data_IF_436311061655
#
_entry.id   IF_436311061655
#
_cell.length_a   1.000
_cell.length_b   1.000
_cell.length_c   1.000
_cell.angle_alpha   90.00
_cell.angle_beta   90.00
_cell.angle_gamma   90.00
#
_symmetry.space_group_name_H-M   'P 1'
#
loop_
_entity.id
_entity.type
_entity.pdbx_description
1 polymer ?
#
# COMPACT_ATOMS: atom_id res chain seq x y z
N UNK A 1 -12.02 -1.20 -15.08
CA UNK A 1 -12.19 0.05 -13.98
C UNK A 1 -11.38 0.77 -14.85
N UNK A 2 -12.32 1.78 -14.51
CA UNK A 2 -11.39 3.43 -15.18
C UNK A 2 -9.98 3.82 -14.35
N UNK A 3 -9.32 3.94 -15.16
CA UNK A 3 -7.91 5.15 -14.87
C UNK A 3 -8.10 5.56 -13.54
N UNK A 4 -8.68 7.03 -13.53
CA UNK A 4 -9.47 7.75 -12.57
C UNK A 4 -9.77 7.58 -11.20
N UNK A 5 -10.87 6.13 -11.91
CA UNK A 5 -11.14 5.72 -10.32
C UNK A 5 -10.13 4.74 -9.88
N UNK A 6 -9.41 3.65 -10.06
CA UNK A 6 -8.77 3.23 -9.75
C UNK A 6 -7.26 4.15 -8.86
N UNK A 7 -6.43 4.94 -9.57
CA UNK A 7 -5.97 5.84 -8.99
C UNK A 7 -6.35 6.78 -7.58
N UNK A 8 -7.39 7.19 -7.62
CA UNK A 8 -8.25 7.91 -6.85
C UNK A 8 -8.71 6.71 -5.56
N UNK A 9 -9.39 5.74 -5.95
CA UNK A 9 -9.15 4.63 -5.09
C UNK A 9 -7.83 3.97 -4.10
N UNK A 10 -6.86 4.01 -4.79
CA UNK A 10 -5.17 3.62 -4.21
C UNK A 10 -4.92 4.67 -3.64
N UNK A 11 -4.93 5.97 -4.00
CA UNK A 11 -4.84 7.12 -2.94
C UNK A 11 -5.62 6.85 -1.63
N UNK A 12 -6.73 6.70 -1.79
CA UNK A 12 -7.61 6.71 -0.64
C UNK A 12 -7.27 5.29 0.36
N UNK A 13 -7.08 4.77 -0.21
CA UNK A 13 -6.48 3.09 0.72
C UNK A 13 -5.18 3.04 1.68
N UNK A 14 -4.22 3.97 0.81
CA UNK A 14 -2.99 4.55 0.91
C UNK A 14 -2.78 4.40 2.58
N UNK A 15 -3.45 5.58 3.20
CA UNK A 15 -3.28 5.86 4.43
C UNK A 15 -3.78 4.69 5.62
N UNK A 16 -5.13 3.89 5.06
CA UNK A 16 -5.32 2.71 6.04
C UNK A 16 -4.50 1.75 5.96
N UNK A 17 -3.55 1.47 4.44
CA UNK A 17 -2.95 0.22 4.60
C UNK A 17 -1.20 0.93 5.31
N UNK A 18 -0.97 2.16 5.38
CA UNK A 18 0.12 2.36 6.23
C UNK A 18 -0.47 2.10 7.97
N UNK A 19 -1.70 2.71 8.47
CA UNK A 19 -1.95 2.56 9.75
C UNK A 19 -2.51 0.97 9.91
N UNK A 20 -2.65 -0.06 9.32
CA UNK A 20 -3.10 -1.43 9.64
C UNK A 20 -1.55 -1.84 9.65
N UNK A 21 -0.84 -1.40 8.78
CA UNK A 21 0.66 -2.11 9.12
C UNK A 21 1.70 -2.07 10.04
N UNK A 22 1.44 -0.79 10.57
CA UNK A 22 1.62 -0.07 11.67
C UNK A 22 1.12 -0.68 12.83
N UNK A 23 -0.24 -0.34 13.28
CA UNK A 23 -0.76 -1.49 13.88
C UNK A 23 -0.01 -3.06 14.31
N UNK A 24 0.16 -3.83 13.06
CA UNK A 24 0.95 -4.59 12.99
C UNK A 24 2.02 -4.79 14.28
N UNK A 25 2.90 -3.92 14.46
CA UNK A 25 3.71 -3.79 15.28
C UNK A 25 3.24 -3.76 16.93
N UNK A 26 2.04 -3.85 17.36
CA UNK A 26 1.51 -3.83 18.50
C UNK A 26 0.88 -4.79 19.17
N UNK A 27 0.44 -5.26 17.78
CA UNK A 27 -0.14 -6.79 18.06
C UNK A 27 0.48 -7.71 18.24
N UNK A 28 0.01 -8.89 19.39
CA UNK A 28 0.53 -10.23 19.43
C UNK A 28 0.33 -11.19 18.55
N UNK A 29 1.62 -11.08 17.82
CA UNK A 29 1.83 -12.12 16.71
C UNK A 29 1.10 -13.51 16.53
N UNK A 30 0.13 -13.83 15.26
CA UNK A 30 -0.80 -14.76 15.07
C UNK A 30 -1.64 -15.21 16.27
N UNK A 31 -1.94 -13.73 17.15
CA UNK A 31 -3.06 -13.60 17.28
C UNK A 31 -4.62 -13.46 16.23
N UNK A 32 -5.90 -13.88 16.58
CA UNK A 32 -6.76 -13.75 15.69
C UNK A 32 -6.50 -11.89 14.92
N UNK A 33 -6.69 -10.91 16.16
CA UNK A 33 -6.61 -9.66 15.20
C UNK A 33 -5.22 -9.10 14.49
N UNK A 34 -4.25 -9.85 14.72
CA UNK A 34 -2.88 -9.81 13.90
C UNK A 34 -3.27 -10.48 12.12
N UNK A 35 -3.95 -11.69 12.53
CA UNK A 35 -4.34 -12.13 11.38
C UNK A 35 -5.61 -11.67 10.68
N UNK A 36 -6.25 -10.96 10.89
CA UNK A 36 -7.21 -10.30 10.14
C UNK A 36 -6.76 -9.03 9.98
N UNK A 37 -5.64 -8.51 10.36
CA UNK A 37 -5.52 -7.08 9.82
C UNK A 37 -4.11 -7.65 8.59
N UNK A 38 -3.59 -8.83 8.98
CA UNK A 38 -2.15 -8.74 7.70
C UNK A 38 -2.97 -9.19 6.64
N UNK A 39 -4.22 -9.55 6.57
CA UNK A 39 -5.03 -10.72 5.54
C UNK A 39 -5.74 -8.74 5.34
N UNK A 40 -6.25 -7.79 5.34
CA UNK A 40 -6.87 -6.28 5.20
C UNK A 40 -5.37 -6.02 4.26
N UNK A 41 -4.69 -6.18 4.57
CA UNK A 41 -3.28 -5.58 4.59
C UNK A 41 -3.07 -6.31 3.27
N UNK A 42 -3.02 -7.13 2.91
CA UNK A 42 -2.45 -7.93 1.55
C UNK A 42 -3.73 -8.05 0.78
N UNK A 43 -4.98 -7.99 1.12
CA UNK A 43 -6.31 -7.76 0.11
C UNK A 43 -5.94 -6.53 -0.53
N UNK A 44 -5.39 -5.32 0.17
CA UNK A 44 -5.33 -3.60 -0.22
C UNK A 44 -4.12 -4.30 -1.42
N UNK A 45 -3.32 -4.82 -1.28
CA UNK A 45 -1.90 -4.67 -1.73
C UNK A 45 -2.49 -5.19 -3.33
N UNK A 46 -2.87 -6.36 -2.91
CA UNK A 46 -3.49 -7.05 -3.95
C UNK A 46 -4.92 -6.65 -5.00
N UNK A 47 -5.92 -5.71 -4.41
CA UNK A 47 -6.07 -4.28 -5.44
C UNK A 47 -5.40 -3.91 -6.23
N UNK A 48 -4.06 -3.41 -5.65
CA UNK A 48 -3.17 -2.48 -6.46
C UNK A 48 -2.99 -3.40 -7.33
N UNK A 49 -2.30 -4.33 -6.99
CA UNK A 49 -1.50 -5.72 -8.41
C UNK A 49 -2.88 -5.50 -9.21
N UNK A 50 -3.67 -5.91 -9.05
CA UNK A 50 -5.23 -5.88 -9.91
C UNK A 50 -5.36 -4.42 -10.61
N UNK A 51 -5.22 -3.53 -10.43
CA UNK A 51 -5.35 -2.28 -10.37
C UNK A 51 -4.63 -1.52 -11.93
N UNK A 52 -3.01 -1.49 -11.38
CA UNK A 52 -2.13 -1.31 -11.43
C UNK A 52 -0.91 -1.64 -11.92
N UNK A 53 -1.25 -2.96 -11.69
CA UNK A 53 0.09 -4.17 -12.18
C UNK A 53 1.48 -3.88 -11.18
N UNK A 54 1.03 -3.61 -9.93
CA UNK A 54 2.00 -2.95 -8.92
C UNK A 54 1.83 -3.13 -7.75
N UNK A 55 1.18 -4.75 -7.58
CA UNK A 55 1.11 -5.58 -6.11
C UNK A 55 2.31 -5.28 -4.89
N UNK A 56 3.64 -5.64 -5.70
CA UNK A 56 4.93 -4.87 -4.76
C UNK A 56 5.54 -3.48 -4.36
N UNK A 57 5.20 -2.70 -5.51
CA UNK A 57 5.53 -1.33 -5.25
C UNK A 57 4.74 -0.41 -5.33
N UNK A 58 3.65 -0.76 -4.81
CA UNK A 58 2.47 0.72 -4.35
C UNK A 58 2.77 0.85 -3.05
N UNK A 59 4.28 0.74 -2.11
CA UNK A 59 4.14 1.07 -1.08
C UNK A 59 6.09 1.90 -1.52
N UNK A 60 6.21 2.13 -2.83
CA UNK A 60 7.53 2.26 -3.11
C UNK A 60 7.93 3.44 -4.29
N UNK A 61 6.60 4.08 -4.01
CA UNK A 61 6.68 5.62 -5.14
C UNK A 61 6.89 7.34 -4.36
N UNK A 62 8.05 7.35 -4.02
CA UNK A 62 9.14 8.77 -3.69
C UNK A 62 9.92 8.65 -4.62
N UNK A 63 9.87 8.64 -5.92
CA UNK A 63 10.86 9.05 -6.87
C UNK A 63 11.55 10.56 -6.64
N UNK A 64 12.65 10.33 -5.93
CA UNK A 64 14.09 10.84 -5.83
C UNK A 64 13.77 11.74 -7.65
N UNK A 65 13.31 12.68 -7.88
CA UNK A 65 14.06 13.12 -9.39
C UNK A 65 15.66 13.30 -8.68
N UNK A 66 16.37 12.76 -10.02
CA UNK A 66 17.24 13.21 -9.62
C UNK A 66 17.30 14.80 -10.04
N UNK A 67 18.14 15.81 -9.23
CA UNK A 67 18.40 17.00 -9.74
C UNK A 67 19.84 17.05 -10.83
N UNK A 68 19.37 16.86 -11.79
CA UNK A 68 20.19 17.03 -12.92
C UNK A 68 20.67 18.62 -13.04
N UNK A 69 21.51 19.09 -12.21
CA UNK A 69 22.36 20.55 -12.42
C UNK A 69 23.66 20.27 -11.30
N UNK A 70 24.33 19.61 -11.51
CA UNK A 70 25.74 19.71 -11.18
C UNK A 70 26.58 19.72 -12.08
N UNK A 71 27.57 20.19 -13.08
CA UNK A 71 28.30 20.37 -13.66
C UNK A 71 28.69 21.58 -15.00
#
# INVERSE_FOLDING_TARGET
>A
MNRKVADRLLETLRPARHLLTRSLAEIPIGGPEYCQIDRVVREIDGLAEILIGDGPHFYQKEHSAPDNNAA
#
